data_IF_160496195279
#
_entry.id   IF_160496195279
#
_cell.length_a   1.000
_cell.length_b   1.000
_cell.length_c   1.000
_cell.angle_alpha   90.00
_cell.angle_beta   90.00
_cell.angle_gamma   90.00
#
_symmetry.space_group_name_H-M   'P 1'
#
loop_
_entity.id
_entity.type
_entity.pdbx_description
1 polymer ?
#
# COMPACT_ATOMS: atom_id res chain seq x y z
N UNK A 1 -0.01 19.09 8.84
CA UNK A 1 -0.02 20.17 7.59
C UNK A 1 1.27 19.76 6.47
N UNK A 2 2.28 20.28 7.96
CA UNK A 2 3.90 20.08 7.32
C UNK A 2 4.16 18.27 6.56
N UNK A 3 3.90 17.57 7.07
CA UNK A 3 3.95 15.94 6.80
C UNK A 3 3.26 15.82 4.95
N UNK A 4 4.23 15.47 4.68
CA UNK A 4 3.73 14.57 2.67
C UNK A 4 4.34 15.82 1.78
N UNK A 5 4.32 16.97 2.50
CA UNK A 5 4.67 18.75 1.47
C UNK A 5 5.56 18.47 1.13
N UNK A 6 6.82 17.89 1.05
CA UNK A 6 7.87 17.52 0.63
C UNK A 6 8.73 18.96 0.26
N UNK A 7 8.55 19.90 0.97
CA UNK A 7 9.40 20.92 1.16
C UNK A 7 8.86 22.60 0.35
N UNK A 8 7.11 21.94 -0.07
CA UNK A 8 6.55 22.90 -0.92
C UNK A 8 5.99 23.94 0.34
N UNK A 9 5.68 24.05 1.43
CA UNK A 9 4.87 24.40 2.23
C UNK A 9 5.65 25.50 3.00
N UNK A 10 6.90 24.17 3.61
CA UNK A 10 8.10 25.24 4.32
C UNK A 10 9.24 24.06 4.66
N UNK A 11 10.68 25.00 5.06
CA UNK A 11 11.54 24.12 5.48
C UNK A 11 11.63 23.55 6.81
N UNK A 12 11.74 22.66 6.81
CA UNK A 12 11.61 22.04 8.16
C UNK A 12 13.41 21.40 8.97
N UNK A 13 13.92 22.46 9.73
CA UNK A 13 15.15 22.84 10.32
C UNK A 13 14.94 21.45 11.77
N UNK A 14 14.36 21.16 12.35
CA UNK A 14 14.53 20.55 13.18
C UNK A 14 13.28 20.15 13.80
N UNK A 15 13.38 18.51 13.81
CA UNK A 15 12.24 17.43 13.84
C UNK A 15 12.09 16.90 15.45
N UNK A 16 11.26 16.69 16.35
CA UNK A 16 11.16 15.89 17.19
C UNK A 16 10.10 15.13 17.66
N UNK A 17 10.54 13.71 17.60
CA UNK A 17 9.63 11.98 17.53
C UNK A 17 9.25 11.99 18.85
N UNK A 18 8.56 11.57 18.70
CA UNK A 18 8.12 10.29 19.72
C UNK A 18 9.14 8.88 20.24
N UNK A 19 9.29 8.38 20.38
CA UNK A 19 10.09 6.92 20.29
C UNK A 19 9.09 5.52 20.90
N UNK A 20 8.84 4.36 20.53
CA UNK A 20 8.19 3.23 20.74
C UNK A 20 9.25 2.38 21.39
N UNK A 21 9.01 1.30 22.64
CA UNK A 21 9.97 0.76 23.00
C UNK A 21 9.65 -0.45 21.93
N UNK A 22 11.22 -0.85 21.88
CA UNK A 22 11.48 -2.40 21.55
C UNK A 22 10.86 -3.63 21.70
N UNK A 23 9.94 -4.07 21.19
CA UNK A 23 9.22 -5.51 21.89
C UNK A 23 10.46 -6.87 21.20
N UNK A 24 10.99 -7.17 22.18
CA UNK A 24 11.93 -8.48 22.05
C UNK A 24 11.08 -9.91 21.44
N UNK A 25 9.90 -9.95 21.68
CA UNK A 25 9.25 -10.77 21.49
C UNK A 25 8.20 -10.31 19.87
N UNK A 26 8.67 -11.16 19.19
CA UNK A 26 7.91 -11.23 17.56
C UNK A 26 7.53 -12.47 16.74
N UNK A 27 6.36 -12.49 16.34
CA UNK A 27 6.31 -13.52 15.62
C UNK A 27 5.54 -12.91 14.03
N UNK A 28 5.75 -13.51 13.29
CA UNK A 28 5.24 -13.24 11.87
C UNK A 28 4.59 -14.48 11.05
N UNK A 29 3.45 -14.63 10.18
CA UNK A 29 3.07 -15.16 9.21
C UNK A 29 2.70 -15.22 8.21
N UNK A 30 2.94 -15.75 6.59
CA UNK A 30 2.76 -15.57 5.29
C UNK A 30 1.53 -16.17 4.94
N UNK A 31 0.41 -15.74 5.60
CA UNK A 31 -1.07 -15.94 4.53
C UNK A 31 -1.30 -16.18 3.48
N UNK A 32 -2.00 -17.34 2.88
CA UNK A 32 -2.37 -17.33 1.39
C UNK A 32 -3.42 -17.73 1.37
N UNK A 33 -4.14 -16.61 0.59
CA UNK A 33 -6.14 -17.02 0.74
C UNK A 33 -6.22 -17.06 -0.80
N UNK A 34 -7.16 -17.63 -1.16
CA UNK A 34 -7.76 -18.42 -2.39
C UNK A 34 -7.98 -16.92 -3.07
N UNK A 35 -8.40 -16.15 -2.56
CA UNK A 35 -9.36 -15.12 -3.24
C UNK A 35 -8.59 -13.12 -2.36
N UNK A 36 -8.39 -12.61 -3.36
CA UNK A 36 -7.92 -11.30 -2.85
C UNK A 36 -9.12 -10.50 -1.85
N UNK A 37 -10.19 -10.77 -2.29
CA UNK A 37 -11.23 -10.60 -1.67
C UNK A 37 -11.27 -10.95 0.20
N UNK A 38 -11.18 -12.24 -0.37
CA UNK A 38 -10.97 -12.98 1.69
C UNK A 38 -9.29 -12.75 2.29
N UNK A 39 -8.70 -12.18 1.50
CA UNK A 39 -7.39 -11.93 1.82
C UNK A 39 -7.72 -10.67 2.42
N UNK A 40 -8.76 -9.38 2.13
CA UNK A 40 -9.15 -8.14 2.53
C UNK A 40 -9.85 -8.14 3.58
N UNK A 41 -10.73 -9.04 3.45
CA UNK A 41 -12.02 -9.11 4.85
C UNK A 41 -11.10 -9.75 5.90
N UNK A 42 -10.58 -11.01 5.90
CA UNK A 42 -9.53 -10.90 6.91
C UNK A 42 -8.42 -9.96 7.95
N UNK A 43 -7.98 -9.40 7.16
CA UNK A 43 -7.29 -7.78 7.40
C UNK A 43 -7.81 -7.06 8.31
N UNK A 44 -9.24 -6.65 7.72
CA UNK A 44 -10.51 -6.01 8.30
C UNK A 44 -10.54 -6.37 9.91
N UNK A 45 -10.92 -8.10 9.69
CA UNK A 45 -11.45 -8.78 10.89
C UNK A 45 -10.03 -8.30 11.60
N UNK A 46 -9.08 -9.34 11.82
CA UNK A 46 -7.65 -9.08 12.29
C UNK A 46 -7.32 -7.63 12.94
N UNK A 47 -7.76 -6.74 11.74
CA UNK A 47 -7.40 -5.29 12.56
C UNK A 47 -8.28 -4.98 13.52
N UNK A 48 -9.63 -5.18 13.91
CA UNK A 48 -10.78 -4.77 14.66
C UNK A 48 -10.00 -5.18 15.96
N UNK A 49 -9.49 -6.34 16.17
CA UNK A 49 -8.45 -7.13 17.46
C UNK A 49 -7.35 -6.50 18.52
N UNK A 50 -7.07 -5.66 17.21
CA UNK A 50 -5.94 -4.56 17.69
C UNK A 50 -4.23 -5.50 18.28
N UNK A 51 -4.89 -6.99 17.97
CA UNK A 51 -3.08 -7.67 18.05
C UNK A 51 -1.94 -7.29 17.04
N UNK A 52 -2.31 -7.08 15.71
CA UNK A 52 -1.18 -6.91 14.74
C UNK A 52 -0.19 -5.84 15.08
N UNK A 53 0.57 -5.74 14.37
CA UNK A 53 1.47 -4.64 14.33
C UNK A 53 2.09 -4.18 13.23
N UNK A 54 1.64 -5.26 12.25
CA UNK A 54 1.99 -4.75 10.94
C UNK A 54 0.97 -6.30 9.76
N UNK A 55 0.32 -5.49 8.64
CA UNK A 55 -0.22 -6.44 7.67
C UNK A 55 0.50 -5.84 6.43
N UNK A 56 1.23 -6.38 5.97
CA UNK A 56 1.35 -6.01 3.88
C UNK A 56 0.45 -7.17 3.39
N UNK A 57 -0.11 -6.79 2.56
CA UNK A 57 -0.95 -7.27 1.34
C UNK A 57 -0.33 -7.32 -0.19
N UNK A 58 -0.71 -8.49 -0.89
CA UNK A 58 0.19 -8.99 -1.74
C UNK A 58 -1.37 -8.83 -2.64
N UNK A 59 -1.62 -8.36 -3.95
CA UNK A 59 -2.17 -8.89 -4.67
C UNK A 59 -1.70 -10.09 -5.93
N UNK A 60 -2.23 -10.81 -6.67
CA UNK A 60 -1.42 -12.27 -7.50
C UNK A 60 -0.19 -11.78 -8.50
N UNK A 61 -0.93 -10.45 -8.76
CA UNK A 61 -0.21 -9.98 -10.08
C UNK A 61 1.22 -9.38 -8.86
N UNK A 62 1.16 -9.17 -7.72
CA UNK A 62 2.54 -8.58 -7.08
C UNK A 62 3.51 -9.82 -6.90
N UNK A 63 2.54 -10.90 -6.62
CA UNK A 63 3.19 -12.42 -5.91
C UNK A 63 3.92 -13.14 -7.14
N UNK A 64 3.43 -12.70 -8.46
CA UNK A 64 3.72 -13.68 -9.73
C UNK A 64 5.28 -12.58 -10.14
N UNK A 65 5.52 -11.36 -9.44
CA UNK A 65 6.64 -11.20 -9.93
C UNK A 65 8.34 -11.46 -8.84
N UNK A 66 7.92 -11.23 -8.36
CA UNK A 66 8.54 -12.47 -7.45
C UNK A 66 8.43 -14.14 -6.86
N UNK A 67 7.44 -14.72 -7.43
CA UNK A 67 7.70 -16.13 -6.93
C UNK A 67 8.60 -17.09 -7.61
N UNK A 68 9.54 -16.66 -8.56
CA UNK A 68 10.31 -17.63 -8.85
C UNK A 68 11.34 -17.83 -7.70
N UNK A 69 12.13 -16.76 -6.77
CA UNK A 69 12.34 -16.85 -5.71
C UNK A 69 11.78 -17.27 -4.42
N UNK A 70 10.28 -17.64 -4.16
CA UNK A 70 9.39 -18.00 -3.47
C UNK A 70 8.57 -19.03 -3.58
N UNK A 71 8.73 -20.43 -3.23
CA UNK A 71 8.24 -21.34 -3.80
C UNK A 71 6.67 -21.25 -3.59
N UNK A 72 6.70 -21.09 -2.18
CA UNK A 72 5.74 -20.94 -1.28
C UNK A 72 4.47 -19.94 -2.10
N UNK A 73 4.88 -19.05 -2.74
CA UNK A 73 3.86 -18.56 -3.79
C UNK A 73 3.20 -19.03 -5.17
N UNK A 74 4.13 -20.09 -5.65
CA UNK A 74 3.54 -20.90 -6.95
C UNK A 74 2.56 -22.06 -6.88
N UNK A 75 1.94 -21.99 -8.06
CA UNK A 75 0.81 -22.73 -8.05
C UNK A 75 -0.72 -22.21 -7.54
N UNK A 76 -0.59 -20.94 -7.10
CA UNK A 76 -1.40 -20.47 -6.20
C UNK A 76 -2.99 -19.92 -7.51
N UNK A 77 -3.66 -19.84 -6.88
CA UNK A 77 -5.21 -19.15 -7.89
C UNK A 77 -4.65 -18.24 -8.70
N UNK A 78 -5.26 -17.38 -9.83
CA UNK A 78 -5.27 -16.70 -10.24
C UNK A 78 -5.93 -15.49 -9.39
N UNK A 79 -6.77 -15.41 -8.61
CA UNK A 79 -7.56 -14.72 -7.89
C UNK A 79 -6.83 -14.60 -6.29
N UNK A 80 -5.62 -15.19 -5.90
CA UNK A 80 -5.02 -15.39 -4.86
C UNK A 80 -4.74 -14.19 -4.18
N UNK A 81 -4.70 -13.64 -2.98
CA UNK A 81 -4.03 -12.72 -2.00
C UNK A 81 -2.98 -13.47 -1.10
N UNK A 82 -1.98 -12.41 -0.81
CA UNK A 82 -1.59 -12.95 0.50
C UNK A 82 -1.48 -11.75 1.57
N UNK A 83 -1.12 -11.93 2.54
CA UNK A 83 -0.66 -11.14 3.76
C UNK A 83 0.10 -11.79 4.47
N UNK A 84 1.07 -11.09 4.67
CA UNK A 84 1.87 -11.03 5.21
C UNK A 84 1.82 -10.17 6.93
N UNK A 85 2.11 -10.81 7.54
CA UNK A 85 1.65 -10.35 8.90
C UNK A 85 2.57 -9.88 10.30
N UNK A 86 2.80 -9.28 10.94
CA UNK A 86 3.72 -9.47 12.20
C UNK A 86 2.69 -8.65 13.55
N UNK A 87 3.32 -9.60 14.51
CA UNK A 87 2.91 -9.65 16.32
C UNK A 87 3.89 -9.12 16.67
N UNK A 88 3.92 -8.21 17.70
CA UNK A 88 4.78 -7.24 18.60
C UNK A 88 4.51 -8.28 20.33
N UNK A 89 5.17 -8.07 20.76
CA UNK A 89 5.16 -8.56 22.08
C UNK A 89 5.88 -8.52 23.22
N UNK A 90 5.79 -7.82 24.57
CA UNK A 90 6.96 -7.34 25.30
C UNK A 90 6.96 -8.52 26.37
N UNK A 91 6.14 -9.63 26.21
CA UNK A 91 6.46 -11.23 27.23
C UNK A 91 6.02 -11.99 26.29
N UNK A 92 6.56 -13.30 26.25
CA UNK A 92 5.98 -14.17 25.57
C UNK A 92 4.82 -14.91 25.61
N UNK A 93 4.32 -14.68 26.76
CA UNK A 93 2.85 -14.99 27.38
C UNK A 93 1.57 -14.33 26.47
N UNK A 94 2.43 -12.77 26.14
CA UNK A 94 1.73 -11.84 25.21
C UNK A 94 1.95 -12.03 24.14
N UNK A 95 2.54 -12.55 23.30
CA UNK A 95 2.84 -12.96 22.38
C UNK A 95 1.96 -14.41 22.13
N UNK A 96 2.10 -15.35 22.64
CA UNK A 96 0.80 -16.34 22.61
C UNK A 96 -0.22 -15.85 21.99
N UNK A 97 -1.06 -15.03 23.45
CA UNK A 97 -2.11 -14.87 23.67
C UNK A 97 -2.51 -13.94 22.21
N UNK A 98 -2.09 -13.24 21.86
CA UNK A 98 -2.13 -12.38 20.26
C UNK A 98 -2.35 -13.66 19.51
N UNK A 99 -1.45 -14.26 19.72
CA UNK A 99 -1.37 -15.25 17.99
C UNK A 99 -2.60 -16.13 18.50
N UNK A 100 -2.84 -16.65 19.45
CA UNK A 100 -4.19 -17.61 19.84
C UNK A 100 -5.45 -16.75 18.92
N UNK A 101 -5.21 -15.63 19.46
CA UNK A 101 -6.72 -14.63 18.61
C UNK A 101 -6.76 -14.27 17.16
N UNK A 102 -5.59 -14.24 16.77
CA UNK A 102 -5.56 -14.21 15.34
C UNK A 102 -5.92 -15.47 14.55
N UNK A 103 -5.06 -16.37 15.29
CA UNK A 103 -5.91 -17.84 14.86
C UNK A 103 -7.24 -18.10 14.92
N UNK A 104 -7.64 -17.45 16.40
CA UNK A 104 -9.47 -17.64 16.02
C UNK A 104 -10.10 -16.70 15.19
N UNK A 105 -9.50 -15.66 14.80
CA UNK A 105 -10.11 -15.07 13.21
C UNK A 105 -9.85 -15.83 11.91
N UNK A 106 -8.18 -16.09 11.84
CA UNK A 106 -8.03 -17.20 11.07
C UNK A 106 -8.94 -18.36 10.86
N UNK A 107 -9.27 -18.62 11.54
CA UNK A 107 -10.23 -20.04 11.70
C UNK A 107 -11.94 -20.12 10.50
N UNK A 108 -11.94 -19.00 10.67
CA UNK A 108 -13.25 -18.25 9.51
C UNK A 108 -12.68 -18.30 8.42
N UNK A 109 -11.15 -18.74 7.64
CA UNK A 109 -11.29 -18.18 6.61
C UNK A 109 -10.87 -19.78 5.96
N UNK A 110 -11.10 -19.54 4.30
CA UNK A 110 -10.34 -21.00 3.99
C UNK A 110 -8.87 -20.19 3.24
N UNK A 111 -7.62 -21.30 3.84
CA UNK A 111 -6.23 -20.33 3.47
C UNK A 111 -5.74 -21.92 2.64
N UNK A 112 -4.98 -21.29 1.10
CA UNK A 112 -4.03 -22.14 0.83
C UNK A 112 -3.36 -23.02 1.18
N UNK A 113 -2.56 -22.70 2.45
CA UNK A 113 -2.04 -23.42 3.68
C UNK A 113 -2.34 -22.94 5.00
N UNK A 114 -2.03 -24.06 5.45
CA UNK A 114 -2.15 -23.55 6.67
C UNK A 114 -1.19 -22.30 8.20
N UNK A 115 -2.00 -21.64 8.39
CA UNK A 115 -1.31 -20.53 9.36
C UNK A 115 -0.11 -21.36 10.13
N UNK A 116 0.56 -20.92 10.28
CA UNK A 116 1.84 -21.02 11.50
C UNK A 116 2.91 -19.89 11.47
N UNK A 117 2.72 -19.26 12.75
CA UNK A 117 3.32 -17.95 13.26
C UNK A 117 4.75 -18.74 13.61
N UNK A 118 5.96 -17.68 13.07
CA UNK A 118 7.49 -18.47 13.45
C UNK A 118 8.37 -17.04 13.75
N UNK A 119 9.23 -17.01 14.88
CA UNK A 119 9.82 -16.11 15.00
C UNK A 119 11.27 -16.34 14.93
N UNK A 120 11.11 -17.65 14.02
CA UNK A 120 12.35 -17.42 13.31
C UNK A 120 13.05 -16.39 12.35
N UNK A 121 13.63 -15.74 12.59
CA UNK A 121 14.58 -14.88 11.80
C UNK A 121 15.05 -14.55 10.46
N UNK A 122 15.41 -16.08 10.30
CA UNK A 122 15.75 -15.93 9.05
C UNK A 122 14.46 -16.32 7.93
N UNK A 123 13.94 -16.89 8.07
CA UNK A 123 12.35 -17.00 7.44
C UNK A 123 11.71 -15.64 7.52
N UNK A 124 11.22 -15.28 8.47
CA UNK A 124 10.83 -13.27 8.85
C UNK A 124 11.81 -12.67 7.73
N UNK A 125 13.20 -12.68 7.84
CA UNK A 125 13.66 -11.74 6.93
C UNK A 125 13.65 -11.96 5.81
N UNK A 126 13.33 -13.33 5.45
CA UNK A 126 13.00 -13.57 3.65
C UNK A 126 11.70 -12.92 2.90
N UNK A 127 10.48 -13.65 3.99
CA UNK A 127 9.57 -12.84 3.67
C UNK A 127 9.36 -11.28 3.69
N UNK A 128 9.71 -10.54 4.63
CA UNK A 128 10.06 -8.81 4.42
C UNK A 128 10.84 -8.41 3.26
N UNK A 129 11.79 -9.32 3.00
CA UNK A 129 12.58 -9.04 1.68
C UNK A 129 12.05 -9.14 0.50
N UNK A 130 11.16 -10.31 0.39
CA UNK A 130 10.29 -10.69 -0.66
C UNK A 130 9.41 -9.15 -0.90
N UNK A 131 8.53 -8.56 0.41
CA UNK A 131 7.72 -7.19 -0.05
C UNK A 131 8.78 -6.32 -0.48
N UNK A 132 10.17 -5.79 0.13
CA UNK A 132 11.21 -4.79 -0.36
C UNK A 132 11.18 -5.07 -1.66
N UNK A 133 11.28 -6.42 -2.83
CA UNK A 133 12.07 -7.05 -3.92
C UNK A 133 10.90 -7.06 -4.82
N UNK A 134 9.42 -6.54 -4.61
CA UNK A 134 8.54 -6.16 -5.77
C UNK A 134 8.41 -5.00 -6.69
N UNK A 135 8.55 -3.59 -5.82
CA UNK A 135 9.26 -2.80 -6.62
C UNK A 135 10.61 -3.16 -7.67
N UNK A 136 11.46 -3.41 -7.36
CA UNK A 136 12.69 -3.75 -7.89
C UNK A 136 11.91 -4.74 -9.96
N UNK A 137 11.42 -5.82 -8.91
CA UNK A 137 11.41 -6.86 -9.86
C UNK A 137 10.49 -6.32 -11.05
N UNK A 138 8.81 -5.66 -10.44
CA UNK A 138 8.27 -4.59 -11.80
C UNK A 138 9.31 -3.86 -12.95
N UNK A 139 10.12 -3.25 -11.55
CA UNK A 139 10.89 -2.03 -12.92
C UNK A 139 12.27 -2.88 -13.73
N UNK A 140 12.35 -3.77 -12.94
CA UNK A 140 13.42 -5.02 -13.70
C UNK A 140 12.86 -5.66 -14.93
N UNK A 141 11.54 -5.79 -15.18
CA UNK A 141 10.91 -6.52 -15.87
C UNK A 141 10.71 -6.08 -17.02
N UNK A 142 10.65 -4.81 -16.59
CA UNK A 142 9.31 -3.50 -17.44
C UNK A 142 10.02 -3.79 -19.21
N UNK A 143 9.19 -3.24 -20.29
CA UNK A 143 9.55 -3.14 -21.51
C UNK A 143 10.24 -1.91 -21.44
N UNK A 144 11.71 -1.92 -22.27
CA UNK A 144 12.37 -0.90 -22.83
C UNK A 144 11.74 0.55 -23.83
N UNK A 145 11.72 1.31 -22.59
CA UNK A 145 11.11 2.66 -23.53
C UNK A 145 10.30 3.21 -21.78
N UNK A 146 9.25 2.15 -21.31
CA UNK A 146 8.72 2.20 -20.28
C UNK A 146 9.27 2.99 -19.13
N UNK A 147 8.11 3.87 -18.63
CA UNK A 147 8.47 4.05 -16.90
C UNK A 147 7.51 3.78 -16.17
N UNK A 148 8.35 3.71 -15.34
CA UNK A 148 7.50 2.54 -13.82
C UNK A 148 7.50 3.39 -12.89
N UNK A 149 5.87 3.47 -13.02
CA UNK A 149 5.18 4.42 -11.93
C UNK A 149 4.79 3.40 -10.49
N UNK A 150 5.37 4.15 -9.92
CA UNK A 150 4.66 3.74 -8.35
C UNK A 150 3.85 5.10 -7.81
N UNK A 151 2.57 4.44 -7.26
CA UNK A 151 1.51 5.54 -6.76
C UNK A 151 1.16 5.12 -5.23
N UNK A 152 0.95 6.19 -4.71
CA UNK A 152 0.42 5.66 -2.98
C UNK A 152 -0.78 6.26 -2.78
N UNK A 153 -1.50 5.21 -2.00
CA UNK A 153 -3.29 5.81 -2.18
C UNK A 153 -3.61 4.78 -1.00
N UNK A 154 -4.86 5.84 0.32
CA UNK A 154 -5.60 5.02 1.29
C UNK A 154 -6.75 4.73 1.14
N UNK A 155 -7.31 3.61 1.53
CA UNK A 155 -8.62 3.45 1.83
C UNK A 155 -9.43 3.51 3.21
N UNK A 156 -10.46 3.95 3.58
CA UNK A 156 -11.04 3.45 4.97
C UNK A 156 -10.94 1.52 4.85
N UNK A 157 -10.18 1.17 5.94
CA UNK A 157 -10.15 -0.53 6.02
C UNK A 157 -11.27 -1.38 6.10
N UNK A 158 -12.65 -0.75 6.56
CA UNK A 158 -13.72 -1.29 6.50
C UNK A 158 -14.42 -1.61 4.59
N UNK A 159 -13.47 -0.40 4.15
CA UNK A 159 -13.73 -1.12 2.69
C UNK A 159 -12.90 -1.63 1.88
N UNK A 160 -11.96 -2.33 2.24
CA UNK A 160 -10.76 -2.62 2.32
C UNK A 160 -10.67 -3.99 1.00
N UNK A 161 -11.93 -4.73 1.27
CA UNK A 161 -12.07 -5.52 0.14
C UNK A 161 -12.45 -5.18 -1.30
N UNK A 162 -13.75 -4.41 -1.03
CA UNK A 162 -14.20 -3.58 -2.41
C UNK A 162 -13.68 -2.71 -2.78
N UNK A 163 -12.98 -1.96 -2.06
CA UNK A 163 -12.02 -0.65 -3.47
C UNK A 163 -11.12 -1.75 -3.39
N UNK A 164 -10.03 -3.00 -3.27
CA UNK A 164 -9.61 -3.63 -3.82
C UNK A 164 -9.93 -4.25 -5.34
N UNK A 165 -11.04 -4.60 -4.84
CA UNK A 165 -11.70 -5.18 -6.43
C UNK A 165 -11.80 -4.63 -7.63
N UNK A 166 -12.41 -3.14 -6.78
CA UNK A 166 -12.71 -1.97 -7.67
C UNK A 166 -11.53 -1.60 -8.56
N UNK A 167 -10.55 -1.28 -7.86
CA UNK A 167 -8.92 -0.86 -7.91
C UNK A 167 -8.51 -1.86 -9.24
N UNK A 168 -8.27 -2.96 -8.86
CA UNK A 168 -7.90 -4.31 -9.97
C UNK A 168 -9.13 -4.03 -11.12
N UNK A 169 -10.36 -4.03 -11.28
CA UNK A 169 -11.25 -3.80 -12.21
C UNK A 169 -10.84 -2.36 -12.97
N UNK A 170 -10.49 -1.60 -12.56
CA UNK A 170 -10.60 -0.17 -13.21
C UNK A 170 -9.04 -0.21 -13.83
N UNK A 171 -7.74 -1.01 -13.48
CA UNK A 171 -7.23 -1.12 -13.74
C UNK A 171 -7.23 -2.11 -15.24
N UNK A 172 -8.00 -3.24 -15.31
CA UNK A 172 -8.36 -3.92 -16.54
C UNK A 172 -9.24 -3.40 -17.66
N UNK A 173 -9.67 -2.27 -17.00
CA UNK A 173 -11.19 -1.39 -18.37
C UNK A 173 -9.82 -0.24 -18.40
N UNK A 174 -8.90 -0.11 -18.14
CA UNK A 174 -7.43 1.09 -18.17
C UNK A 174 -6.63 0.40 -19.14
N UNK A 175 -6.83 -0.53 -19.61
CA UNK A 175 -5.25 -1.24 -20.46
C UNK A 175 -4.24 -1.49 -19.69
N UNK A 176 -4.39 -1.97 -18.13
CA UNK A 176 -3.25 -2.12 -17.69
C UNK A 176 -3.64 -3.36 -16.35
N UNK A 177 -3.66 -4.44 -17.30
CA UNK A 177 -4.22 -5.74 -16.47
C UNK A 177 -2.86 -6.32 -15.22
N UNK A 178 -1.53 -5.91 -15.72
CA UNK A 178 -0.33 -6.14 -15.01
C UNK A 178 0.04 -4.98 -14.09
N UNK A 179 -0.90 -4.03 -13.54
CA UNK A 179 -0.65 -3.53 -12.77
C UNK A 179 -0.52 -3.82 -11.29
N UNK A 180 -0.11 -3.99 -10.74
CA UNK A 180 0.27 -4.85 -9.17
C UNK A 180 0.40 -3.79 -8.18
N UNK A 181 -1.06 -4.63 -7.13
CA UNK A 181 -1.60 -4.05 -5.90
C UNK A 181 -0.53 -4.38 -4.87
N UNK A 182 0.11 -4.15 -3.82
CA UNK A 182 0.27 -4.38 -2.51
C UNK A 182 0.97 -3.02 -1.47
N UNK A 183 0.65 -3.45 -0.40
CA UNK A 183 1.03 -1.96 0.97
C UNK A 183 0.86 -2.47 2.14
N UNK A 184 0.70 -1.47 2.98
CA UNK A 184 0.44 -1.93 4.77
C UNK A 184 -1.10 -1.52 4.83
N UNK A 185 -1.67 -2.71 4.55
CA UNK A 185 -2.72 -2.92 4.62
C UNK A 185 -4.28 -2.82 5.83
N UNK A 186 -2.75 -2.86 6.95
CA UNK A 186 -3.36 -2.47 8.20
C UNK A 186 -3.94 -0.96 8.59
N UNK A 187 -3.26 -0.27 7.43
CA UNK A 187 -3.63 1.14 7.83
C UNK A 187 -4.55 1.58 6.55
N UNK A 188 -5.18 0.62 5.18
CA UNK A 188 -5.15 0.74 4.40
C UNK A 188 -4.73 1.38 3.19
N UNK A 189 -3.51 1.28 3.37
CA UNK A 189 -2.27 1.76 2.46
C UNK A 189 -1.86 0.98 1.52
N UNK A 190 -2.00 1.36 0.16
CA UNK A 190 -1.39 1.14 -1.15
C UNK A 190 -1.19 1.34 -1.58
N UNK A 191 0.05 0.60 -1.98
CA UNK A 191 1.02 1.18 -3.22
C UNK A 191 0.60 0.34 -4.50
N UNK A 192 0.17 1.03 -6.01
CA UNK A 192 0.05 0.47 -7.25
C UNK A 192 1.14 0.83 -8.16
N UNK A 193 1.50 -0.41 -8.60
CA UNK A 193 2.56 -0.09 -9.78
C UNK A 193 2.12 -0.47 -11.00
N UNK A 194 2.74 0.16 -12.43
CA UNK A 194 2.41 0.25 -13.33
C UNK A 194 3.34 0.66 -14.35
N UNK A 195 3.58 0.48 -15.65
CA UNK A 195 4.49 0.60 -16.51
C UNK A 195 3.90 1.40 -17.52
N UNK A 196 4.36 2.43 -18.14
CA UNK A 196 3.63 3.07 -18.73
C UNK A 196 4.71 4.03 -20.09
N UNK A 197 4.42 3.70 -21.33
CA UNK A 197 4.96 4.56 -22.29
C UNK A 197 4.37 6.18 -22.40
N UNK A 198 5.11 6.87 -22.67
CA UNK A 198 4.92 8.72 -22.56
C UNK A 198 5.47 9.30 -24.21
N UNK A 199 5.42 8.24 -24.96
CA UNK A 199 6.19 8.54 -26.37
C UNK A 199 5.29 8.73 -27.71
N UNK A 200 3.95 8.78 -27.18
CA UNK A 200 2.99 9.34 -28.00
C UNK A 200 1.89 10.04 -27.32
N UNK A 201 0.99 11.29 -27.75
CA UNK A 201 0.00 11.56 -27.34
C UNK A 201 -1.17 10.46 -26.78
N UNK A 202 -1.55 9.40 -27.61
CA UNK A 202 -2.41 8.50 -26.93
C UNK A 202 -1.93 7.77 -26.03
N UNK A 203 -0.72 7.40 -25.64
CA UNK A 203 -0.63 6.94 -24.37
C UNK A 203 -0.57 7.55 -23.24
N UNK A 204 -0.60 9.28 -23.53
CA UNK A 204 -0.36 10.41 -22.14
C UNK A 204 -1.69 10.38 -21.81
N UNK A 205 -2.56 10.09 -23.23
CA UNK A 205 -4.27 10.86 -22.49
C UNK A 205 -5.01 9.21 -21.88
N UNK A 206 -4.48 7.92 -21.93
CA UNK A 206 -4.57 6.61 -21.63
C UNK A 206 -3.91 6.68 -19.87
N UNK A 207 -2.95 7.37 -19.56
CA UNK A 207 -2.73 7.59 -18.33
C UNK A 207 -3.10 8.50 -17.94
N UNK A 208 -3.60 9.71 -18.31
CA UNK A 208 -4.68 10.49 -17.61
C UNK A 208 -5.74 10.17 -17.04
N UNK A 209 -6.55 9.03 -17.89
CA UNK A 209 -7.86 8.79 -17.82
C UNK A 209 -7.48 8.03 -16.56
N UNK A 210 -6.40 7.04 -16.87
CA UNK A 210 -6.54 5.80 -15.88
C UNK A 210 -6.22 6.65 -14.44
N UNK A 211 -5.24 7.89 -14.45
CA UNK A 211 -5.40 8.48 -12.67
C UNK A 211 -6.90 9.16 -13.00
N UNK A 212 -7.18 9.85 -13.05
CA UNK A 212 -8.95 10.50 -13.15
C UNK A 212 -9.46 9.99 -12.25
N UNK A 213 -10.01 8.23 -13.13
CA UNK A 213 -10.40 7.44 -12.93
C UNK A 213 -10.00 6.29 -11.13
N UNK A 214 -8.43 6.44 -11.25
CA UNK A 214 -8.30 6.78 -9.65
C UNK A 214 -8.58 7.61 -8.46
N UNK A 215 -8.64 8.42 -9.27
CA UNK A 215 -8.86 9.88 -7.94
C UNK A 215 -10.36 9.76 -7.62
N UNK A 216 -11.13 9.18 -8.99
CA UNK A 216 -12.96 9.51 -8.40
C UNK A 216 -13.46 8.26 -8.07
N UNK A 217 -12.63 7.10 -7.66
CA UNK A 217 -12.18 5.88 -6.97
C UNK A 217 -12.00 6.31 -5.21
N UNK A 218 -10.68 6.84 -5.44
CA UNK A 218 -10.49 7.17 -3.88
C UNK A 218 -10.94 8.01 -3.17
N UNK A 219 -11.19 9.18 -4.20
CA UNK A 219 -11.52 10.48 -3.26
C UNK A 219 -13.47 10.61 -2.89
N UNK A 220 -14.15 10.41 -4.29
CA UNK A 220 -15.52 10.36 -4.51
C UNK A 220 -16.13 9.00 -4.06
N UNK A 221 -15.95 7.91 -4.29
CA UNK A 221 -16.47 6.56 -4.28
C UNK A 221 -16.52 5.93 -2.13
N UNK A 222 -14.65 5.85 -2.20
CA UNK A 222 -14.15 5.87 -0.92
C UNK A 222 -14.41 6.79 0.35
N UNK A 223 -14.09 7.78 0.03
CA UNK A 223 -13.25 8.90 0.52
C UNK A 223 -12.19 8.81 0.96
N UNK A 224 -10.70 8.10 0.50
CA UNK A 224 -9.83 7.69 1.12
C UNK A 224 -9.00 9.26 0.17
N UNK A 225 -7.39 8.64 0.79
CA UNK A 225 -6.69 9.69 0.34
C UNK A 225 -5.35 9.11 -0.96
N UNK A 226 -5.42 10.29 -1.85
CA UNK A 226 -4.62 10.18 -3.06
C UNK A 226 -3.11 10.39 -2.41
N UNK A 227 -2.12 10.21 -1.16
CA UNK A 227 -1.50 9.97 -0.65
C UNK A 227 -1.17 9.64 0.97
N UNK A 228 -0.76 8.41 1.07
CA UNK A 228 -0.78 7.74 2.43
C UNK A 228 0.70 8.67 2.98
N UNK A 229 1.51 7.92 2.49
CA UNK A 229 3.18 8.23 2.88
C UNK A 229 3.96 8.66 2.08
N UNK A 230 3.62 8.37 1.08
CA UNK A 230 5.27 8.93 -0.22
C UNK A 230 4.93 10.20 -0.43
N UNK A 231 4.06 11.22 0.38
CA UNK A 231 4.22 12.84 0.20
C UNK A 231 3.11 12.94 -1.62
N UNK A 232 3.20 14.11 -1.84
CA UNK A 232 2.13 14.30 -2.99
C UNK A 232 2.62 13.87 -4.28
N UNK A 233 3.87 14.29 -4.55
CA UNK A 233 4.65 14.12 -6.30
C UNK A 233 4.07 14.79 -7.07
N UNK A 234 4.34 14.89 -8.26
CA UNK A 234 4.06 15.38 -9.58
C UNK A 234 2.58 14.81 -10.18
N UNK A 235 2.43 13.57 -9.94
CA UNK A 235 1.60 13.05 -10.13
C UNK A 235 0.12 12.98 -9.61
N UNK A 236 0.11 13.30 -8.20
CA UNK A 236 -0.99 13.80 -7.47
C UNK A 236 -1.01 15.21 -7.81
N UNK A 237 -0.23 16.20 -7.05
CA UNK A 237 -0.41 17.46 -7.44
C UNK A 237 -1.80 18.17 -8.23
N UNK A 238 -2.20 17.45 -9.04
CA UNK A 238 -3.23 18.28 -9.96
C UNK A 238 -4.44 18.17 -9.18
N UNK A 239 -4.65 16.91 -8.33
CA UNK A 239 -5.71 16.55 -7.36
C UNK A 239 -6.16 16.82 -5.79
N UNK A 240 -4.83 17.30 -5.73
CA UNK A 240 -4.92 17.88 -4.33
C UNK A 240 -6.42 18.85 -3.44
N UNK A 241 -6.56 19.87 -4.88
CA UNK A 241 -7.34 20.59 -4.53
C UNK A 241 -9.15 19.92 -4.33
N UNK A 242 -8.75 18.90 -5.26
CA UNK A 242 -10.06 17.79 -5.61
C UNK A 242 -10.21 17.32 -3.61
N UNK A 243 -9.00 16.49 -3.36
CA UNK A 243 -9.03 15.57 -2.04
C UNK A 243 -9.42 16.95 -1.09
N UNK A 244 -8.77 17.50 -0.71
CA UNK A 244 -9.28 18.24 0.23
C UNK A 244 -10.04 19.78 -0.11
N UNK A 245 -10.53 20.12 -0.82
CA UNK A 245 -11.23 21.05 -1.33
C UNK A 245 -10.82 22.16 -1.17
N UNK A 246 -11.42 23.54 -1.47
CA UNK A 246 -10.76 24.74 -1.90
C UNK A 246 -10.80 25.62 -0.91
N UNK A 247 -11.30 25.79 0.75
CA UNK A 247 -10.83 26.13 1.71
C UNK A 247 -8.97 25.56 2.26
N UNK A 248 -9.30 24.16 2.05
CA UNK A 248 -8.23 23.57 2.56
C UNK A 248 -7.03 23.81 1.71
N UNK A 249 -7.11 23.68 0.68
CA UNK A 249 -6.05 23.69 -0.97
C UNK A 249 -5.93 25.79 -0.30
N UNK A 250 -6.49 26.58 -0.44
CA UNK A 250 -6.51 27.86 -0.03
C UNK A 250 -5.43 28.26 1.03
N UNK A 251 -6.16 27.68 2.44
CA UNK A 251 -4.58 27.63 3.18
C UNK A 251 -3.43 26.94 2.80
N UNK A 252 -3.32 25.76 2.33
CA UNK A 252 -1.81 25.56 1.66
C UNK A 252 -1.16 26.49 1.23
N UNK A 253 -2.00 26.92 -0.34
CA UNK A 253 -1.41 28.40 -0.83
C UNK A 253 -0.88 29.30 0.41
N UNK A 254 -1.74 29.82 0.93
CA UNK A 254 -1.25 30.95 1.90
C UNK A 254 -0.11 30.39 3.11
N UNK A 255 -0.16 29.40 3.51
CA UNK A 255 1.01 28.84 4.03
C UNK A 255 2.20 28.97 3.14
N UNK A 256 2.38 28.32 1.71
CA UNK A 256 3.43 28.48 0.76
C UNK A 256 3.41 30.16 0.57
N UNK A 257 2.93 31.19 0.79
CA UNK A 257 3.52 32.21 0.33
C UNK A 257 3.60 33.05 1.43
N UNK A 258 3.48 32.30 2.62
CA UNK A 258 4.19 32.73 4.40
C UNK A 258 5.33 32.25 4.46
N UNK A 259 5.54 31.34 3.77
CA UNK A 259 7.14 30.75 4.15
C UNK A 259 7.96 30.86 3.09
N UNK A 260 7.40 30.85 1.80
CA UNK A 260 8.45 31.18 1.04
C UNK A 260 7.81 32.19 -0.11
N UNK A 261 7.64 33.00 -0.36
CA UNK A 261 7.13 34.22 -0.76
C UNK A 261 7.91 34.78 -2.18
N UNK A 262 9.00 34.17 -2.53
CA UNK A 262 9.52 34.56 -3.61
C UNK A 262 10.04 32.83 -4.57
N UNK A 263 8.61 32.12 -3.97
CA UNK A 263 8.43 30.25 -4.58
C UNK A 263 10.10 30.13 -5.06
N UNK A 264 10.94 30.09 -4.13
CA UNK A 264 12.28 29.14 -4.13
C UNK A 264 12.06 27.54 -4.05
N UNK A 265 11.41 27.50 -2.68
CA UNK A 265 11.53 26.02 -1.93
C UNK A 265 10.23 25.01 -3.04
N UNK A 266 10.70 23.89 -4.12
CA UNK A 266 10.14 22.78 -4.66
C UNK A 266 9.09 24.20 -5.89
N UNK A 267 9.48 25.08 -6.53
CA UNK A 267 8.58 25.51 -7.29
C UNK A 267 8.48 24.32 -8.34
N UNK A 268 6.88 24.76 -9.06
CA UNK A 268 6.43 24.20 -10.18
C UNK A 268 5.12 24.29 -9.54
#
# INVERSE_FOLDING_TARGET
LMVGSEGTLAFLSNITVSTADICPFTASDLLLFPTTKSACEAITEMKSTGMLSAAEFFDRKAMQTVEKDFPELQGLPEDAGAVLIRIDATTQEELNHKEHIIQGVLSSYQLCEKAEFTSDTAITSQWWAMRSGIFPAVGGTREIGTTCLIEDIAFPVEFLAEATLDLQRLFIEHNYPEAVIYGHALEGNYHFILNQHFDSPAAIEQYDHMMRAVVDLVVDKYHGSLKAEHGTGRNMAPFVRREWGDDAYQLMCEVKQLFDPENIMNPG
#
